data_IF_910838984992
#
_entry.id   IF_910838984992
#
_cell.length_a   1.000
_cell.length_b   1.000
_cell.length_c   1.000
_cell.angle_alpha   90.00
_cell.angle_beta   90.00
_cell.angle_gamma   90.00
#
_symmetry.space_group_name_H-M   'P 1'
#
loop_
_entity.id
_entity.type
_entity.pdbx_description
1 polymer ?
#
# COMPACT_ATOMS: atom_id res chain seq x y z
N UNK A 1 -8.65 43.82 27.32
CA UNK A 1 -8.63 42.93 26.31
C UNK A 1 -7.17 42.72 26.27
N UNK A 2 -7.25 41.02 26.83
CA UNK A 2 -5.88 40.57 26.96
C UNK A 2 -5.81 39.38 25.78
N UNK A 3 -4.71 39.25 24.69
CA UNK A 3 -4.69 38.51 23.73
C UNK A 3 -3.69 37.37 24.53
N UNK A 4 -4.07 36.12 24.55
CA UNK A 4 -3.88 34.90 24.63
C UNK A 4 -3.60 34.07 23.64
N UNK A 5 -3.01 33.70 22.59
CA UNK A 5 -2.87 32.60 21.54
C UNK A 5 -1.76 32.13 21.65
N UNK A 6 -1.91 31.18 21.92
CA UNK A 6 -0.37 29.71 22.49
C UNK A 6 0.03 30.05 21.06
N UNK A 7 1.19 30.35 21.01
CA UNK A 7 1.89 29.43 19.84
C UNK A 7 1.98 27.96 20.38
N UNK A 8 1.02 27.05 18.98
CA UNK A 8 1.40 25.94 19.56
C UNK A 8 2.41 24.55 18.92
N UNK A 9 3.48 24.86 19.53
CA UNK A 9 4.42 23.82 19.22
C UNK A 9 4.60 22.76 19.06
N UNK A 10 4.61 22.17 17.43
CA UNK A 10 4.32 21.11 17.14
C UNK A 10 5.22 20.10 17.72
N UNK A 11 4.59 19.37 18.12
CA UNK A 11 6.30 17.86 19.09
C UNK A 11 6.25 17.32 17.45
N UNK A 12 7.79 17.27 17.36
CA UNK A 12 8.45 16.06 16.80
C UNK A 12 8.23 14.59 17.05
N UNK A 13 7.35 14.21 16.58
CA UNK A 13 7.21 12.32 17.36
C UNK A 13 5.99 11.57 17.01
N UNK A 14 4.84 12.57 16.45
CA UNK A 14 3.40 11.99 16.00
C UNK A 14 3.65 11.28 14.57
N UNK A 15 4.51 11.44 14.00
CA UNK A 15 5.20 10.40 12.46
C UNK A 15 5.69 9.44 12.59
N UNK A 16 6.35 9.25 13.36
CA UNK A 16 6.94 7.86 14.18
C UNK A 16 6.30 6.60 14.36
N UNK A 17 5.00 6.66 14.92
CA UNK A 17 4.04 5.86 15.05
C UNK A 17 2.67 5.47 14.15
N UNK A 18 2.59 6.16 13.13
CA UNK A 18 1.70 5.85 11.69
C UNK A 18 2.88 5.18 10.78
N UNK A 19 4.21 5.49 10.85
CA UNK A 19 4.98 5.09 9.83
C UNK A 19 4.88 3.10 10.38
N UNK A 20 5.22 2.84 11.58
CA UNK A 20 5.57 2.00 12.14
C UNK A 20 4.17 0.95 12.22
N UNK A 21 2.89 1.54 12.23
CA UNK A 21 1.27 0.70 11.84
C UNK A 21 1.23 0.24 10.74
N UNK A 22 1.43 1.47 9.50
CA UNK A 22 1.71 1.08 8.69
C UNK A 22 2.21 0.18 7.36
N UNK A 23 2.98 -0.03 8.18
CA UNK A 23 4.06 -1.67 7.36
C UNK A 23 3.74 -2.62 8.43
N UNK A 24 2.87 -2.70 9.17
CA UNK A 24 2.41 -3.96 9.84
C UNK A 24 0.44 -4.65 9.20
N UNK A 25 -0.21 -3.39 8.29
CA UNK A 25 -0.73 -3.42 7.75
C UNK A 25 -0.81 -4.17 6.50
N UNK A 26 0.73 -4.07 5.85
CA UNK A 26 1.39 -4.90 4.69
C UNK A 26 1.51 -6.17 5.31
N UNK A 27 1.73 -6.51 6.52
CA UNK A 27 2.06 -7.59 7.19
C UNK A 27 1.39 -8.57 7.30
N UNK A 28 0.26 -8.71 6.53
CA UNK A 28 -0.53 -10.37 7.41
C UNK A 28 -1.04 -10.68 5.59
N UNK A 29 -0.79 -10.34 4.45
CA UNK A 29 -1.15 -10.88 3.33
C UNK A 29 -1.53 -12.77 3.75
N UNK A 30 -2.71 -13.31 3.82
CA UNK A 30 -3.25 -14.29 3.93
C UNK A 30 -2.53 -15.24 2.98
N UNK A 31 -1.86 -16.61 3.99
CA UNK A 31 -1.39 -17.74 3.42
C UNK A 31 -2.02 -18.24 2.52
N UNK A 32 -1.53 -18.87 1.25
CA UNK A 32 -2.65 -19.47 0.82
C UNK A 32 -3.10 -20.60 0.88
N UNK A 33 -4.54 -20.35 1.49
CA UNK A 33 -5.04 -21.69 2.15
C UNK A 33 -5.28 -22.91 0.61
N UNK A 34 -4.78 -22.72 -0.53
CA UNK A 34 -5.15 -23.33 -1.82
C UNK A 34 -3.75 -23.49 -2.33
N UNK A 35 -4.16 -24.90 -3.29
CA UNK A 35 -2.63 -25.23 -3.66
C UNK A 35 -2.65 -24.34 -5.30
N UNK A 36 -1.51 -24.42 -5.75
CA UNK A 36 -1.43 -23.13 -6.65
C UNK A 36 -1.64 -23.94 -7.83
N UNK A 37 -2.19 -25.60 -7.87
CA UNK A 37 -3.25 -25.72 -9.24
C UNK A 37 -4.28 -25.64 -9.39
N UNK A 38 -4.95 -25.38 -8.00
CA UNK A 38 -6.32 -24.90 -7.89
C UNK A 38 -6.81 -23.62 -9.00
N UNK A 39 -7.34 -24.00 -9.47
CA UNK A 39 -8.12 -22.42 -10.24
C UNK A 39 -8.77 -21.17 -9.28
N UNK A 40 -9.40 -21.79 -8.22
CA UNK A 40 -9.80 -20.79 -7.34
C UNK A 40 -8.20 -19.79 -6.38
N UNK A 41 -7.31 -20.17 -6.89
CA UNK A 41 -6.11 -19.89 -6.05
C UNK A 41 -5.69 -18.59 -6.80
N UNK A 42 -6.41 -18.04 -7.62
CA UNK A 42 -6.10 -16.41 -8.26
C UNK A 42 -6.96 -15.58 -7.62
N UNK A 43 -8.35 -16.38 -7.40
CA UNK A 43 -9.48 -15.90 -6.75
C UNK A 43 -9.38 -15.08 -5.42
N UNK A 44 -8.49 -16.45 -4.60
CA UNK A 44 -8.41 -16.06 -3.27
C UNK A 44 -7.13 -15.25 -3.16
N UNK A 45 -6.00 -15.02 -3.65
CA UNK A 45 -5.21 -14.12 -3.62
C UNK A 45 -5.41 -12.82 -4.65
N UNK A 46 -6.41 -12.61 -4.52
CA UNK A 46 -7.15 -11.00 -5.43
C UNK A 46 -7.89 -10.82 -4.25
N UNK A 47 -8.86 -12.09 -3.49
CA UNK A 47 -9.23 -11.20 -2.87
C UNK A 47 -8.43 -10.74 -1.37
N UNK A 48 -7.16 -11.54 -0.73
CA UNK A 48 -6.32 -11.14 0.04
C UNK A 48 -5.48 -9.74 -0.11
N UNK A 49 -5.08 -9.60 -1.75
CA UNK A 49 -5.07 -8.60 -2.07
C UNK A 49 -5.62 -7.36 -1.88
N UNK A 50 -7.06 -7.51 -2.43
CA UNK A 50 -8.31 -6.31 -2.54
C UNK A 50 -8.09 -5.49 -1.30
N UNK A 51 -7.99 -5.63 -0.16
CA UNK A 51 -7.75 -4.48 0.57
C UNK A 51 -6.61 -3.53 0.88
N UNK A 52 -5.89 -4.55 0.91
CA UNK A 52 -4.79 -3.86 0.47
C UNK A 52 -3.68 -2.93 -0.45
N UNK A 53 -4.64 -3.44 -1.84
CA UNK A 53 -4.17 -2.29 -2.69
C UNK A 53 -5.51 -1.27 -2.57
N UNK A 54 -6.54 -1.31 -2.35
CA UNK A 54 -7.76 -0.19 -1.96
C UNK A 54 -7.01 0.79 -0.74
N UNK A 55 -6.38 0.26 0.14
CA UNK A 55 -5.65 0.71 1.43
C UNK A 55 -4.18 1.69 0.68
N UNK A 56 -3.45 1.58 -0.01
CA UNK A 56 -2.72 2.27 -0.59
C UNK A 56 -3.06 3.19 -1.39
N UNK A 57 -3.70 2.95 -2.69
CA UNK A 57 -4.73 3.96 -3.52
C UNK A 57 -5.40 4.93 -2.52
N UNK A 58 -5.79 4.98 -0.95
CA UNK A 58 -6.38 5.57 -0.05
C UNK A 58 -5.54 6.34 0.23
N UNK A 59 -4.24 6.27 0.66
CA UNK A 59 -2.97 7.13 0.97
C UNK A 59 -2.20 7.91 0.15
N UNK A 60 -2.71 6.74 -1.21
CA UNK A 60 -1.88 7.94 -1.93
C UNK A 60 -3.06 9.08 -2.66
N UNK A 61 -3.97 8.78 -2.68
CA UNK A 61 -5.41 10.19 -2.69
C UNK A 61 -4.55 11.16 -1.21
N UNK A 62 -4.96 10.87 -0.25
CA UNK A 62 -4.65 11.45 0.94
C UNK A 62 -3.47 12.12 0.79
N UNK A 63 -2.79 11.63 0.36
CA UNK A 63 -1.18 12.52 -0.10
C UNK A 63 -1.49 13.51 -1.13
N UNK A 64 -2.45 13.86 -1.47
CA UNK A 64 -2.49 14.28 -3.04
C UNK A 64 -2.63 13.82 -4.50
N UNK A 65 -2.51 12.40 -4.47
CA UNK A 65 -2.56 12.06 -5.77
C UNK A 65 -3.52 11.59 -6.87
N UNK A 66 -3.85 11.74 -7.99
CA UNK A 66 -5.36 11.35 -8.04
C UNK A 66 -5.07 9.57 -7.88
N UNK A 67 -6.30 9.15 -7.54
CA UNK A 67 -6.56 7.76 -7.28
C UNK A 67 -6.09 6.81 -8.40
N UNK A 68 -6.99 7.51 -9.59
CA UNK A 68 -6.70 6.20 -10.68
C UNK A 68 -5.21 6.76 -11.21
N UNK A 69 -4.71 7.65 -11.60
CA UNK A 69 -3.29 7.84 -12.15
C UNK A 69 -2.30 6.41 -10.58
N UNK A 70 -2.70 6.44 -9.70
CA UNK A 70 -2.05 5.62 -8.59
C UNK A 70 -2.20 4.45 -9.15
N UNK A 71 -3.31 4.17 -9.34
CA UNK A 71 -3.74 2.41 -9.49
C UNK A 71 -2.89 2.14 -10.70
N UNK A 72 -3.04 2.98 -12.39
CA UNK A 72 -2.12 2.82 -13.47
C UNK A 72 -0.70 2.58 -12.88
N UNK A 73 -0.11 3.09 -12.09
CA UNK A 73 1.25 3.28 -11.67
C UNK A 73 1.68 2.17 -10.79
N UNK A 74 0.96 1.31 -9.90
CA UNK A 74 0.83 0.47 -9.27
C UNK A 74 1.03 -0.94 -10.34
N UNK A 75 0.16 -0.94 -11.50
CA UNK A 75 -0.33 -2.11 -12.60
C UNK A 75 1.24 -2.00 -13.03
N UNK A 76 1.81 -1.02 -13.66
CA UNK A 76 3.07 -0.26 -14.53
C UNK A 76 4.03 -1.02 -13.37
N UNK A 77 4.46 -0.69 -12.69
CA UNK A 77 5.07 -1.32 -11.48
C UNK A 77 5.38 -2.63 -11.17
N UNK A 78 3.91 -3.05 -11.12
CA UNK A 78 4.26 -4.52 -11.05
C UNK A 78 4.11 -5.26 -12.44
N UNK A 79 4.10 -4.91 -13.30
CA UNK A 79 4.29 -5.51 -14.88
C UNK A 79 5.51 -5.54 -15.29
N UNK A 80 6.57 -4.23 -14.68
CA UNK A 80 8.34 -3.88 -14.46
C UNK A 80 8.47 -5.13 -13.84
N UNK A 81 8.06 -5.44 -12.28
CA UNK A 81 8.69 -6.49 -11.45
C UNK A 81 8.36 -7.77 -11.97
N UNK A 82 7.72 -8.36 -13.01
CA UNK A 82 7.48 -9.44 -13.46
C UNK A 82 8.09 -9.68 -14.97
N UNK A 83 8.27 -8.52 -15.63
CA UNK A 83 9.10 -8.30 -16.61
C UNK A 83 10.60 -8.37 -16.14
N UNK A 84 10.62 -7.54 -15.59
CA UNK A 84 12.12 -7.56 -14.93
C UNK A 84 13.41 -8.74 -14.51
N UNK A 85 12.24 -9.74 -14.17
CA UNK A 85 12.81 -11.20 -14.21
C UNK A 85 13.05 -12.08 -15.43
N UNK A 86 13.05 -11.35 -16.59
CA UNK A 86 12.91 -11.88 -17.96
C UNK A 86 14.31 -11.87 -18.30
N UNK A 87 15.08 -10.79 -18.18
CA UNK A 87 16.41 -10.37 -18.46
C UNK A 87 17.94 -11.71 -17.87
N UNK A 88 17.46 -12.54 -17.49
CA UNK A 88 18.03 -13.86 -17.92
C UNK A 88 18.32 -15.01 -18.52
N UNK A 89 17.57 -14.65 -19.68
CA UNK A 89 17.74 -16.04 -20.70
C UNK A 89 18.28 -15.50 -22.27
N UNK A 90 19.11 -15.92 -22.23
CA UNK A 90 20.25 -16.10 -23.06
C UNK A 90 20.57 -15.32 -24.53
#
# INVERSE_FOLDING_TARGET
MPAFASAGTALPGQYAGVAMDMMDSFGKIAAPTRSKTDFNYETDCRAALAPLVDGLLDMAESAGWDRRKAAYTLMFLSAQRVGAGKEERK
#
